data_IF_613633979437
#
_entry.id   IF_613633979437
#
_cell.length_a   1.000
_cell.length_b   1.000
_cell.length_c   1.000
_cell.angle_alpha   90.00
_cell.angle_beta   90.00
_cell.angle_gamma   90.00
#
_symmetry.space_group_name_H-M   'P 1'
#
loop_
_entity.id
_entity.type
_entity.pdbx_description
1 polymer ?
#
# COMPACT_ATOMS: atom_id res chain seq x y z
N UNK A 1 5.58 30.72 0.74
CA UNK A 1 5.12 29.38 1.59
C UNK A 1 3.32 29.13 1.47
N UNK A 2 2.94 28.26 0.57
CA UNK A 2 1.74 28.02 0.47
C UNK A 2 1.22 27.71 2.10
N UNK A 3 -0.17 28.30 2.72
CA UNK A 3 -0.88 27.43 3.61
C UNK A 3 -0.77 26.12 3.73
N UNK A 4 -0.18 25.37 4.72
CA UNK A 4 -0.34 24.01 5.33
C UNK A 4 -1.84 23.95 4.99
N UNK A 5 -1.93 23.26 3.15
CA UNK A 5 -3.66 22.76 3.62
C UNK A 5 -3.54 21.40 4.69
N UNK A 6 -4.61 21.08 5.51
CA UNK A 6 -4.74 20.25 6.61
C UNK A 6 -4.78 18.97 6.28
N UNK A 7 -3.50 18.30 5.95
CA UNK A 7 -3.32 17.05 5.78
C UNK A 7 -3.77 15.83 6.56
N UNK A 8 -4.96 15.12 6.28
CA UNK A 8 -5.60 14.34 6.81
C UNK A 8 -5.12 12.82 6.94
N UNK A 9 -5.34 11.91 7.45
CA UNK A 9 -4.89 10.86 7.58
C UNK A 9 -6.06 9.71 7.15
N UNK A 10 -5.99 9.43 5.60
CA UNK A 10 -6.95 8.96 5.06
C UNK A 10 -6.65 6.93 5.21
N UNK A 11 -7.32 6.05 5.24
CA UNK A 11 -7.51 4.36 4.78
C UNK A 11 -7.61 4.90 2.86
N UNK A 12 -7.35 3.91 2.77
CA UNK A 12 -7.37 3.55 0.90
C UNK A 12 -8.69 3.47 0.50
N UNK A 13 -9.84 2.59 1.24
CA UNK A 13 -11.28 2.84 1.15
C UNK A 13 -12.07 4.30 0.64
N UNK A 14 -11.52 5.22 2.09
CA UNK A 14 -11.81 6.06 1.61
C UNK A 14 -11.54 6.82 0.46
N UNK A 15 -9.84 7.08 0.05
CA UNK A 15 -9.44 7.75 -1.23
C UNK A 15 -10.19 6.94 -2.25
N UNK A 16 -10.07 5.85 -2.45
CA UNK A 16 -11.19 4.94 -3.66
C UNK A 16 -12.64 5.61 -3.91
N UNK A 17 -12.73 6.16 -2.55
CA UNK A 17 -14.32 6.44 -2.52
C UNK A 17 -14.49 7.68 -3.35
N UNK A 18 -13.39 8.43 -2.96
CA UNK A 18 -13.12 10.50 -2.88
C UNK A 18 -12.75 10.10 -4.83
N UNK A 19 -12.22 9.19 -5.15
CA UNK A 19 -11.37 8.93 -6.55
C UNK A 19 -12.68 9.08 -7.55
N UNK A 20 -13.23 7.72 -7.19
CA UNK A 20 -14.65 7.33 -7.65
C UNK A 20 -15.52 8.63 -7.79
N UNK A 21 -15.83 9.76 -6.46
CA UNK A 21 -16.73 10.48 -6.55
C UNK A 21 -15.93 11.83 -7.63
N UNK A 22 -15.01 11.64 -7.72
CA UNK A 22 -14.53 13.01 -8.12
C UNK A 22 -14.90 12.86 -10.27
N UNK A 23 -14.32 11.05 -10.15
CA UNK A 23 -14.26 10.54 -11.74
C UNK A 23 -15.61 10.25 -11.77
N UNK A 24 -16.56 10.64 -10.80
CA UNK A 24 -18.03 10.45 -11.51
C UNK A 24 -18.05 11.62 -11.83
N UNK A 25 -18.02 12.78 -11.36
CA UNK A 25 -17.87 14.04 -11.60
C UNK A 25 -17.91 14.34 -12.51
N UNK A 26 -16.48 13.83 -13.27
CA UNK A 26 -16.07 13.85 -14.91
C UNK A 26 -17.01 13.56 -15.31
N UNK A 27 -17.89 12.56 -15.40
CA UNK A 27 -18.50 12.11 -16.51
C UNK A 27 -19.99 12.25 -16.48
N UNK A 28 -20.43 13.33 -15.48
CA UNK A 28 -21.33 13.49 -15.01
C UNK A 28 -21.86 14.73 -15.84
N UNK A 29 -23.33 14.62 -16.89
CA UNK A 29 -23.54 15.59 -18.22
C UNK A 29 -24.00 16.85 -17.63
N UNK A 30 -22.56 18.13 -17.95
CA UNK A 30 -22.51 19.22 -17.84
C UNK A 30 -22.03 20.34 -19.33
N UNK A 31 -22.56 21.33 -19.10
CA UNK A 31 -22.25 22.15 -20.38
C UNK A 31 -21.01 22.80 -19.72
N UNK A 32 -20.02 22.11 -19.32
CA UNK A 32 -19.18 23.46 -19.03
C UNK A 32 -18.01 23.55 -19.38
N UNK A 33 -17.81 23.38 -20.91
CA UNK A 33 -17.00 23.84 -21.51
C UNK A 33 -15.52 22.76 -21.52
N UNK A 34 -14.31 23.49 -22.01
CA UNK A 34 -13.26 22.23 -22.01
C UNK A 34 -12.65 21.81 -20.77
N UNK A 35 -12.78 20.46 -20.64
CA UNK A 35 -12.64 19.77 -19.25
C UNK A 35 -10.68 19.32 -19.62
N UNK A 36 -10.15 19.77 -18.20
CA UNK A 36 -8.71 18.91 -17.87
C UNK A 36 -9.08 17.73 -16.90
N UNK A 37 -8.76 16.33 -17.21
CA UNK A 37 -8.33 15.85 -16.06
C UNK A 37 -6.62 15.19 -16.10
N UNK A 38 -6.68 15.27 -14.73
CA UNK A 38 -4.90 14.43 -14.22
C UNK A 38 -5.51 13.60 -13.46
N UNK A 39 -4.98 12.28 -13.84
CA UNK A 39 -4.54 11.61 -12.77
C UNK A 39 -2.91 10.56 -12.36
N UNK A 40 -2.71 10.85 -11.35
CA UNK A 40 -1.44 9.51 -10.66
C UNK A 40 -1.82 8.95 -10.13
N UNK A 41 -1.11 7.90 -10.70
CA UNK A 41 -1.57 6.13 -9.75
C UNK A 41 -0.13 5.72 -9.62
N UNK A 42 0.08 5.08 -8.48
CA UNK A 42 1.47 4.86 -7.61
C UNK A 42 2.16 3.50 -8.61
N UNK A 43 1.05 3.30 -9.48
CA UNK A 43 1.68 1.44 -9.85
C UNK A 43 0.45 0.99 -10.86
N UNK A 44 1.15 0.50 -12.00
CA UNK A 44 0.10 0.02 -13.38
C UNK A 44 -1.09 -0.70 -13.05
N UNK A 45 -1.30 -1.81 -12.13
CA UNK A 45 -2.17 -2.64 -11.73
C UNK A 45 -3.34 -1.76 -11.44
N UNK A 46 -3.05 -0.33 -10.49
CA UNK A 46 -3.82 0.25 -10.59
C UNK A 46 -4.69 0.86 -11.58
N UNK A 47 -4.25 1.46 -12.21
CA UNK A 47 -4.46 2.05 -13.56
C UNK A 47 -4.99 1.08 -14.30
N UNK A 48 -4.90 0.07 -14.70
CA UNK A 48 -5.51 -1.12 -15.41
C UNK A 48 -6.92 -1.34 -14.94
N UNK A 49 -7.23 -1.31 -13.68
CA UNK A 49 -8.30 -1.39 -13.18
C UNK A 49 -9.46 -0.45 -13.57
N UNK A 50 -9.26 0.92 -13.35
CA UNK A 50 -9.84 1.75 -14.09
C UNK A 50 -9.76 2.47 -15.44
N UNK A 51 -8.74 1.70 -16.51
CA UNK A 51 -8.41 1.68 -17.44
C UNK A 51 -9.97 2.61 -18.38
N UNK A 52 -10.78 1.96 -18.06
CA UNK A 52 -12.45 2.32 -19.36
C UNK A 52 -12.74 3.40 -18.42
N UNK A 53 -12.78 3.59 -16.83
CA UNK A 53 -13.13 4.87 -16.18
C UNK A 53 -12.16 5.97 -17.37
N UNK A 54 -11.18 5.97 -17.57
CA UNK A 54 -10.42 7.31 -18.01
C UNK A 54 -10.74 6.95 -19.87
N UNK A 55 -10.61 5.86 -20.57
CA UNK A 55 -11.16 6.30 -21.64
C UNK A 55 -12.42 6.82 -21.55
N UNK A 56 -13.63 6.61 -21.09
CA UNK A 56 -14.51 7.40 -20.91
C UNK A 56 -14.13 9.06 -21.18
N UNK A 57 -13.84 9.23 -19.88
CA UNK A 57 -13.26 10.41 -19.51
C UNK A 57 -12.51 11.20 -20.50
N UNK A 58 -11.91 10.70 -21.40
CA UNK A 58 -10.79 11.02 -22.51
C UNK A 58 -11.51 11.52 -23.88
N UNK A 59 -12.63 10.53 -24.22
CA UNK A 59 -14.11 10.92 -24.87
C UNK A 59 -14.60 12.24 -24.74
N UNK A 60 -14.73 13.07 -23.71
CA UNK A 60 -15.10 14.11 -23.26
C UNK A 60 -14.25 15.01 -23.02
N UNK A 61 -13.09 14.93 -22.25
CA UNK A 61 -12.22 15.56 -21.99
C UNK A 61 -11.12 16.34 -23.08
N UNK A 62 -11.15 17.38 -23.02
CA UNK A 62 -10.49 18.53 -23.83
C UNK A 62 -8.63 17.75 -23.62
N UNK A 63 -8.41 17.36 -22.61
CA UNK A 63 -6.91 17.18 -22.00
C UNK A 63 -7.06 15.81 -21.23
N UNK A 64 -6.41 14.53 -20.96
CA UNK A 64 -6.56 13.54 -19.91
C UNK A 64 -5.22 13.14 -19.90
N UNK A 65 -4.66 13.33 -18.80
CA UNK A 65 -2.93 13.37 -18.53
C UNK A 65 -3.31 12.18 -17.26
N UNK A 66 -2.44 11.06 -17.96
CA UNK A 66 -2.48 9.83 -16.75
C UNK A 66 -0.93 9.82 -16.39
N UNK A 67 -0.04 10.11 -15.24
CA UNK A 67 0.46 9.51 -14.43
C UNK A 67 0.58 7.95 -14.19
N UNK A 68 2.13 7.51 -14.15
CA UNK A 68 1.97 6.02 -13.23
C UNK A 68 3.41 5.76 -13.44
N UNK A 69 3.86 4.93 -12.25
CA UNK A 69 5.37 4.55 -12.15
C UNK A 69 5.21 2.67 -12.90
N UNK A 70 5.66 3.12 -13.45
CA UNK A 70 6.12 1.80 -14.45
C UNK A 70 8.10 1.77 -15.26
N UNK A 71 8.14 0.56 -14.99
CA UNK A 71 9.51 0.34 -15.94
C UNK A 71 9.04 0.38 -17.64
N UNK A 72 8.22 -0.06 -18.07
CA UNK A 72 7.62 0.13 -19.23
C UNK A 72 6.66 0.99 -19.69
N UNK A 73 6.44 1.70 -20.75
CA UNK A 73 5.40 2.79 -20.64
C UNK A 73 3.97 1.70 -21.21
N UNK A 74 2.72 1.76 -20.61
CA UNK A 74 1.74 0.78 -21.01
C UNK A 74 0.96 1.47 -22.06
N UNK A 75 0.09 0.69 -22.59
CA UNK A 75 -0.86 1.04 -23.94
C UNK A 75 -1.88 1.95 -23.05
N UNK A 76 -1.68 3.26 -23.84
CA UNK A 76 -3.26 3.86 -22.97
C UNK A 76 -4.09 4.04 -23.97
N UNK A 77 -5.55 4.17 -23.41
CA UNK A 77 -6.48 4.92 -23.71
C UNK A 77 -6.61 6.06 -25.15
N UNK A 78 -7.19 5.69 -26.32
CA UNK A 78 -7.04 6.97 -27.41
C UNK A 78 -7.88 7.94 -26.31
N UNK A 79 -6.98 9.43 -26.82
CA UNK A 79 -7.18 10.45 -25.79
C UNK A 79 -6.70 10.61 -24.81
N UNK A 80 -5.83 9.86 -23.99
CA UNK A 80 -5.11 10.06 -22.48
C UNK A 80 -3.94 10.44 -23.38
N UNK A 81 -2.61 11.03 -22.32
CA UNK A 81 -1.20 11.38 -22.27
C UNK A 81 -0.40 10.48 -21.14
N UNK A 82 0.44 9.80 -21.39
CA UNK A 82 1.23 9.78 -20.40
C UNK A 82 2.35 10.19 -19.90
N UNK A 83 2.48 10.08 -18.66
CA UNK A 83 3.67 10.62 -17.96
C UNK A 83 4.45 9.36 -16.91
N UNK A 84 5.64 9.01 -17.71
CA UNK A 84 5.89 7.50 -16.99
C UNK A 84 6.70 7.74 -15.68
N UNK A 85 6.27 7.44 -13.99
CA UNK A 85 7.24 8.20 -13.09
C UNK A 85 8.62 7.20 -12.65
N UNK A 86 9.33 7.76 -12.34
CA UNK A 86 10.20 6.32 -11.54
C UNK A 86 9.82 6.26 -10.14
N UNK A 87 10.56 5.40 -9.81
CA UNK A 87 10.12 4.73 -8.65
C UNK A 87 10.62 6.12 -7.13
N UNK A 88 12.04 6.88 -7.64
CA UNK A 88 11.94 7.33 -6.81
C UNK A 88 11.29 8.95 -6.54
N UNK A 89 10.69 8.83 -7.66
CA UNK A 89 10.03 10.97 -8.13
C UNK A 89 9.52 10.57 -6.66
N UNK A 90 9.36 11.80 -6.23
CA UNK A 90 8.39 12.62 -5.11
C UNK A 90 6.59 11.99 -5.60
N UNK A 91 6.74 11.91 -6.65
CA UNK A 91 4.85 11.62 -7.05
C UNK A 91 4.89 10.30 -7.55
N UNK A 92 5.80 9.07 -6.91
CA UNK A 92 5.81 7.78 -7.35
C UNK A 92 4.72 7.27 -6.76
N UNK A 93 5.20 7.78 -5.30
CA UNK A 93 3.91 7.72 -3.86
C UNK A 93 2.68 8.71 -3.71
N UNK A 94 2.07 9.67 -4.59
CA UNK A 94 1.49 10.19 -4.90
C UNK A 94 0.45 9.47 -5.04
N UNK A 95 -1.00 9.94 -4.71
CA UNK A 95 -2.56 9.60 -6.20
C UNK A 95 -2.97 10.63 -5.45
N UNK A 96 -2.62 11.51 -6.85
CA UNK A 96 -3.74 12.68 -7.26
C UNK A 96 -4.77 12.17 -8.22
N UNK A 97 -5.94 12.46 -8.09
CA UNK A 97 -6.83 13.05 -9.43
C UNK A 97 -7.57 14.29 -9.10
N UNK A 98 -7.51 14.88 -10.44
CA UNK A 98 -7.71 16.04 -10.99
C UNK A 98 -9.21 16.50 -11.94
N UNK A 99 -9.85 17.12 -11.37
CA UNK A 99 -10.93 17.68 -12.59
C UNK A 99 -11.23 18.88 -12.41
N UNK A 100 -10.54 20.37 -13.90
CA UNK A 100 -10.82 21.20 -13.87
C UNK A 100 -11.52 21.59 -15.21
N UNK A 101 -13.17 22.31 -14.74
CA UNK A 101 -13.57 22.74 -16.09
C UNK A 101 -13.49 24.21 -15.64
N UNK A 102 -14.27 25.48 -16.81
CA UNK A 102 -14.76 26.68 -16.01
C UNK A 102 -15.81 26.79 -15.02
N UNK A 103 -16.57 25.96 -14.71
CA UNK A 103 -17.56 25.95 -14.09
C UNK A 103 -17.49 25.18 -12.73
N UNK A 104 -16.59 23.63 -12.76
CA UNK A 104 -16.31 22.60 -11.46
C UNK A 104 -14.72 22.44 -11.24
N UNK A 105 -14.66 22.75 -10.49
CA UNK A 105 -13.17 21.52 -10.23
C UNK A 105 -13.30 20.70 -8.90
N UNK A 106 -12.27 20.13 -8.97
CA UNK A 106 -12.53 19.25 -7.61
C UNK A 106 -10.69 18.47 -7.59
N UNK A 107 -10.41 18.27 -6.74
CA UNK A 107 -8.94 17.47 -6.56
C UNK A 107 -8.74 16.98 -5.50
N UNK A 108 -8.11 16.01 -5.57
CA UNK A 108 -7.77 14.39 -4.55
C UNK A 108 -6.44 14.47 -4.58
N UNK A 109 -5.42 15.17 -3.33
CA UNK A 109 -4.25 14.55 -3.50
C UNK A 109 -3.98 13.89 -1.93
N UNK A 110 -3.17 12.60 -2.06
CA UNK A 110 -2.85 11.89 -1.38
C UNK A 110 -1.33 11.40 -1.11
N UNK A 111 -0.73 11.28 -0.65
CA UNK A 111 0.87 10.80 0.02
C UNK A 111 0.64 9.29 0.56
N UNK A 112 1.05 7.96 -0.19
CA UNK A 112 1.61 7.18 0.61
C UNK A 112 2.56 7.23 1.88
N UNK A 113 2.09 6.93 3.61
CA UNK A 113 3.05 7.18 4.44
C UNK A 113 3.55 6.18 4.64
N UNK A 114 3.07 4.90 3.51
CA UNK A 114 3.75 3.38 3.84
C UNK A 114 3.67 2.79 5.10
N UNK A 115 2.87 3.05 5.90
CA UNK A 115 2.15 2.86 7.10
C UNK A 115 1.27 1.60 6.95
N UNK A 116 0.77 0.95 8.01
CA UNK A 116 -0.50 -0.03 7.66
C UNK A 116 -1.38 0.19 9.04
N UNK A 117 -2.31 0.29 8.97
CA UNK A 117 -3.63 -0.14 10.31
C UNK A 117 -3.38 -1.60 10.31
N UNK A 118 -2.80 -1.75 11.27
CA UNK A 118 -2.92 -3.58 12.04
C UNK A 118 -3.71 -4.36 11.79
N UNK A 119 -5.25 -3.41 12.24
CA UNK A 119 -6.70 -3.75 11.70
C UNK A 119 -7.39 -4.22 10.96
N UNK A 120 -6.37 -3.84 9.43
CA UNK A 120 -6.84 -4.44 8.36
C UNK A 120 -6.49 -5.89 8.25
N UNK A 121 -7.31 -6.32 7.13
CA UNK A 121 -7.43 -8.01 6.88
C UNK A 121 -6.12 -8.47 5.62
N UNK A 122 -6.25 -6.98 4.81
CA UNK A 122 -4.68 -7.50 4.15
C UNK A 122 -3.84 -6.16 4.37
N UNK A 123 -2.55 -6.26 4.20
CA UNK A 123 -1.63 -5.28 3.71
C UNK A 123 -2.19 -4.14 3.02
N UNK A 124 -2.69 -4.72 1.87
CA UNK A 124 -3.29 -3.08 0.63
C UNK A 124 -4.52 -2.32 1.26
N UNK A 125 -5.50 -3.31 2.22
CA UNK A 125 -6.90 -2.83 2.76
C UNK A 125 -6.43 -1.89 3.82
N UNK A 126 -5.34 -1.71 4.49
CA UNK A 126 -4.54 -0.98 5.45
C UNK A 126 -4.01 0.00 5.42
N UNK A 127 -3.60 0.01 4.09
CA UNK A 127 -2.07 1.14 3.73
C UNK A 127 -2.87 2.93 4.39
N UNK A 128 -2.15 3.78 4.69
CA UNK A 128 -2.50 4.37 5.46
C UNK A 128 -1.93 5.98 4.13
N UNK A 129 -2.70 6.73 4.74
CA UNK A 129 -2.00 7.83 3.84
C UNK A 129 -2.43 9.40 4.35
N UNK A 130 -1.18 10.41 4.22
CA UNK A 130 -1.78 12.13 4.19
C UNK A 130 -2.15 12.67 3.05
N UNK A 131 -3.57 13.11 3.35
CA UNK A 131 -4.47 12.99 2.08
C UNK A 131 -5.07 14.59 2.35
N UNK A 132 -5.57 15.24 1.06
CA UNK A 132 -6.58 16.58 1.20
C UNK A 132 -6.81 16.42 -0.08
N UNK A 133 -8.37 16.67 -0.16
CA UNK A 133 -9.02 17.24 -0.59
C UNK A 133 -10.24 18.51 -1.29
N UNK A 134 -10.98 18.53 -2.12
CA UNK A 134 -11.72 20.18 -2.09
C UNK A 134 -12.50 20.09 -3.67
N UNK A 135 -13.89 20.45 -3.61
CA UNK A 135 -13.82 20.77 -4.73
C UNK A 135 -14.20 22.11 -5.44
N UNK A 136 -13.68 23.05 -4.66
CA UNK A 136 -13.31 24.19 -4.85
C UNK A 136 -12.06 24.52 -6.56
N UNK A 137 -12.54 25.01 -7.47
CA UNK A 137 -11.71 25.70 -8.63
C UNK A 137 -10.75 25.59 -8.69
N UNK A 138 -10.93 27.01 -7.57
CA UNK A 138 -9.15 27.77 -7.13
C UNK A 138 -7.96 26.55 -6.86
N UNK A 139 -8.72 25.72 -6.13
CA UNK A 139 -7.66 24.70 -5.39
C UNK A 139 -7.38 23.52 -6.65
N UNK A 140 -8.05 23.18 -7.61
CA UNK A 140 -7.96 22.26 -8.67
C UNK A 140 -7.03 23.02 -9.62
N UNK A 141 -7.19 24.33 -9.94
CA UNK A 141 -6.64 24.85 -10.54
C UNK A 141 -4.88 25.08 -10.10
N UNK A 142 -4.84 25.38 -8.87
CA UNK A 142 -3.88 25.49 -8.26
C UNK A 142 -2.56 24.38 -8.48
N UNK A 143 -3.06 23.20 -7.95
CA UNK A 143 -2.72 21.62 -8.58
C UNK A 143 -2.33 21.53 -9.89
N UNK A 144 -3.25 22.07 -10.74
CA UNK A 144 -3.41 22.02 -12.20
C UNK A 144 -2.19 22.71 -13.08
N UNK A 145 -1.59 24.30 -11.94
CA UNK A 145 -0.35 25.07 -12.66
C UNK A 145 0.60 23.79 -11.95
N UNK A 146 0.89 23.86 -10.39
CA UNK A 146 1.85 22.54 -9.76
C UNK A 146 2.25 21.85 -11.21
N UNK A 147 1.28 20.54 -11.45
CA UNK A 147 1.19 19.36 -12.18
C UNK A 147 2.33 19.81 -13.56
N UNK A 148 1.17 21.55 -14.20
CA UNK A 148 2.16 21.88 -15.44
C UNK A 148 3.52 22.09 -14.73
N UNK A 149 3.57 22.73 -13.80
CA UNK A 149 5.29 23.08 -13.93
C UNK A 149 5.99 21.77 -13.60
N UNK A 150 5.66 20.80 -13.16
CA UNK A 150 6.57 19.43 -12.65
C UNK A 150 6.27 18.60 -14.28
N UNK A 151 5.56 18.60 -14.78
CA UNK A 151 5.62 17.61 -16.07
C UNK A 151 5.27 18.09 -17.57
N UNK A 152 4.94 19.43 -17.30
CA UNK A 152 4.77 19.67 -18.60
C UNK A 152 6.01 19.77 -19.77
N UNK A 153 6.79 20.02 -19.50
CA UNK A 153 7.99 19.38 -20.88
C UNK A 153 8.04 17.54 -21.37
N UNK A 154 7.23 16.98 -20.15
CA UNK A 154 7.09 15.32 -20.64
C UNK A 154 5.87 15.26 -21.27
N UNK A 155 5.21 16.05 -21.56
CA UNK A 155 3.87 15.89 -22.27
C UNK A 155 3.99 16.53 -23.87
N UNK A 156 3.36 15.69 -24.80
CA UNK A 156 3.67 15.91 -26.37
C UNK A 156 2.39 17.57 -26.72
N UNK A 157 3.17 17.99 -27.63
CA UNK A 157 3.04 19.48 -27.99
C UNK A 157 1.77 20.04 -27.82
N UNK A 158 0.67 18.55 -28.65
CA UNK A 158 -0.74 19.23 -28.95
C UNK A 158 -1.40 18.95 -27.19
N UNK A 159 -1.05 17.75 -26.15
CA UNK A 159 -1.35 18.25 -25.36
C UNK A 159 -1.17 19.05 -23.86
N UNK A 160 0.19 19.66 -24.29
CA UNK A 160 0.52 21.01 -23.91
C UNK A 160 -0.23 22.21 -24.30
N UNK A 161 -0.52 22.10 -25.04
CA UNK A 161 -0.92 23.43 -25.97
C UNK A 161 -2.84 23.20 -25.00
N UNK A 162 -3.55 22.04 -25.36
CA UNK A 162 -4.68 21.82 -24.73
C UNK A 162 -4.37 22.08 -23.14
N UNK A 163 -3.67 21.46 -22.59
CA UNK A 163 -3.81 21.72 -21.16
C UNK A 163 -3.58 23.45 -20.76
N UNK A 164 -2.61 23.81 -21.35
CA UNK A 164 -2.52 25.49 -21.53
C UNK A 164 -3.68 26.32 -21.31
N UNK A 165 -4.59 26.00 -22.67
CA UNK A 165 -6.11 26.82 -23.00
C UNK A 165 -6.98 26.00 -22.02
N UNK A 166 -7.09 25.59 -21.39
CA UNK A 166 -7.98 24.72 -20.69
C UNK A 166 -7.67 26.16 -19.37
N UNK A 167 -6.40 25.99 -18.76
CA UNK A 167 -5.51 26.79 -17.75
C UNK A 167 -5.99 27.98 -18.04
N UNK A 168 -5.54 28.83 -18.96
CA UNK A 168 -6.11 30.32 -19.76
C UNK A 168 -7.06 30.35 -19.24
N UNK A 169 -8.07 29.74 -19.69
CA UNK A 169 -9.74 30.41 -19.80
C UNK A 169 -10.34 30.11 -17.94
N UNK A 170 -9.54 29.26 -17.35
CA UNK A 170 -10.36 29.26 -16.12
C UNK A 170 -9.94 29.85 -15.06
N UNK A 171 -8.85 30.48 -15.19
CA UNK A 171 -8.07 31.85 -14.58
C UNK A 171 -8.69 33.15 -14.73
N UNK A 172 -9.57 33.28 -15.85
CA UNK A 172 -9.78 34.61 -15.85
C UNK A 172 -11.31 34.35 -15.04
N UNK A 173 -11.48 33.53 -14.71
CA UNK A 173 -13.66 33.31 -14.35
C UNK A 173 -13.02 33.64 -12.45
N UNK A 174 -14.14 33.86 -12.07
CA UNK A 174 -14.28 34.28 -10.48
C UNK A 174 -14.63 33.13 -9.92
N UNK A 175 -14.12 32.23 -8.45
CA UNK A 175 -14.78 31.00 -8.00
C UNK A 175 -16.05 31.46 -7.93
N UNK A 176 -17.09 30.32 -7.83
CA UNK A 176 -18.54 30.72 -7.45
C UNK A 176 -19.11 30.45 -5.96
N UNK A 177 -19.56 31.01 -5.34
CA UNK A 177 -19.88 31.00 -3.79
C UNK A 177 -20.34 29.35 -3.50
N UNK A 178 -21.34 28.87 -4.77
CA UNK A 178 -21.92 27.68 -5.00
C UNK A 178 -20.58 26.36 -4.54
N UNK A 179 -19.43 26.71 -5.03
CA UNK A 179 -18.51 26.03 -4.68
C UNK A 179 -17.58 25.79 -3.15
N UNK A 180 -17.83 26.98 -2.54
CA UNK A 180 -17.47 26.83 -0.95
C UNK A 180 -18.91 25.92 0.09
N UNK A 181 -19.84 25.65 -0.77
CA UNK A 181 -21.06 25.40 -0.06
C UNK A 181 -20.89 23.74 -0.62
N UNK A 182 -20.49 23.46 -2.07
CA UNK A 182 -20.79 22.06 -2.26
C UNK A 182 -19.40 21.29 -1.69
N UNK A 183 -18.03 22.19 -1.69
CA UNK A 183 -17.05 21.62 -0.87
C UNK A 183 -17.50 21.00 0.82
N UNK A 184 -17.75 22.17 1.23
CA UNK A 184 -18.73 21.93 3.02
C UNK A 184 -19.40 20.72 3.25
N UNK A 185 -20.10 20.45 2.26
CA UNK A 185 -21.55 19.92 2.09
C UNK A 185 -20.79 18.07 1.78
N UNK A 186 -19.84 18.29 0.90
CA UNK A 186 -18.88 17.36 0.48
C UNK A 186 -18.38 16.68 2.25
N UNK A 187 -17.63 17.82 2.32
CA UNK A 187 -16.95 17.04 3.84
C UNK A 187 -17.58 16.34 5.34
N UNK A 188 -19.06 16.92 4.94
CA UNK A 188 -19.48 16.65 6.21
C UNK A 188 -20.33 14.77 5.86
N UNK A 189 -20.20 14.83 4.42
CA UNK A 189 -20.71 13.60 3.98
C UNK A 189 -19.47 12.88 3.55
N UNK A 190 -18.36 13.06 3.60
CA UNK A 190 -17.55 11.92 3.84
C UNK A 190 -16.80 11.92 5.35
N UNK A 191 -16.51 12.60 6.05
CA UNK A 191 -16.56 12.37 7.36
C UNK A 191 -16.95 11.21 8.22
N UNK A 192 -19.03 11.58 7.60
CA UNK A 192 -19.69 10.56 8.37
C UNK A 192 -19.40 9.23 7.89
N UNK A 193 -19.13 8.90 6.49
CA UNK A 193 -18.85 7.88 5.48
C UNK A 193 -17.75 6.90 6.40
N UNK A 194 -16.38 7.93 6.80
CA UNK A 194 -15.22 7.51 7.50
C UNK A 194 -15.46 6.94 8.65
N UNK A 195 -16.25 7.79 9.74
CA UNK A 195 -16.86 7.57 11.39
C UNK A 195 -17.57 5.97 11.23
N UNK A 196 -18.53 5.86 9.67
CA UNK A 196 -19.57 4.52 9.71
C UNK A 196 -18.57 3.61 9.18
N UNK A 197 -17.59 3.79 8.28
CA UNK A 197 -16.70 2.76 7.48
C UNK A 197 -16.07 2.14 9.34
N UNK A 198 -15.16 3.44 9.99
CA UNK A 198 -14.60 2.79 10.91
C UNK A 198 -15.57 1.50 12.52
N UNK A 199 -16.39 2.23 12.62
CA UNK A 199 -17.17 1.73 13.27
C UNK A 199 -17.67 0.66 12.75
N UNK A 200 -18.28 0.08 11.34
CA UNK A 200 -17.98 -1.26 11.15
C UNK A 200 -17.61 -2.01 11.13
N UNK A 201 -16.01 -1.65 10.78
CA UNK A 201 -14.69 -2.30 11.23
C UNK A 201 -14.71 -2.88 12.58
N UNK A 202 -14.74 -2.19 13.98
CA UNK A 202 -14.51 -2.13 14.86
C UNK A 202 -15.54 -3.70 14.78
N UNK A 203 -17.13 -3.31 14.74
CA UNK A 203 -18.33 -4.53 14.73
C UNK A 203 -17.58 -5.64 14.37
N UNK A 204 -17.53 -6.04 13.12
CA UNK A 204 -16.33 -7.00 12.13
C UNK A 204 -15.06 -7.04 13.02
N UNK A 205 -14.77 -6.65 13.37
CA UNK A 205 -13.67 -7.79 14.72
C UNK A 205 -14.47 -8.68 15.54
N UNK A 206 -15.39 -7.86 16.49
CA UNK A 206 -15.88 -7.79 17.66
C UNK A 206 -16.47 -9.71 17.26
N UNK A 207 -16.97 -9.45 16.00
CA UNK A 207 -17.52 -10.56 15.20
C UNK A 207 -17.28 -11.15 14.71
N UNK A 208 -15.97 -11.49 14.78
CA UNK A 208 -14.89 -12.46 13.76
C UNK A 208 -14.90 -13.26 14.73
N UNK A 209 -15.10 -14.99 13.96
CA UNK A 209 -14.86 -16.12 14.85
C UNK A 209 -13.56 -16.06 15.91
N UNK A 210 -13.54 -16.77 16.74
CA UNK A 210 -12.18 -17.04 17.21
C UNK A 210 -11.36 -18.43 16.29
N UNK A 211 -12.41 -19.39 15.46
CA UNK A 211 -11.79 -20.33 14.93
C UNK A 211 -12.47 -20.75 13.66
N UNK A 212 -12.04 -19.64 12.72
CA UNK A 212 -11.73 -19.40 10.98
C UNK A 212 -10.33 -20.60 11.61
N UNK A 213 -10.76 -21.99 10.47
CA UNK A 213 -9.70 -22.87 10.31
C UNK A 213 -8.09 -21.77 9.96
N UNK A 214 -6.93 -21.76 10.61
CA UNK A 214 -6.07 -20.88 10.13
C UNK A 214 -5.97 -21.76 9.17
N UNK A 215 -5.89 -20.37 7.95
CA UNK A 215 -5.06 -21.02 6.76
C UNK A 215 -3.88 -20.52 6.96
N UNK A 216 -2.84 -21.58 6.93
CA UNK A 216 -1.53 -21.72 7.27
C UNK A 216 -0.46 -21.95 5.78
N UNK A 217 0.48 -21.78 6.12
CA UNK A 217 1.55 -21.81 5.18
C UNK A 217 1.55 -20.31 3.75
N UNK A 218 2.01 -21.00 2.55
CA UNK A 218 1.68 -20.18 1.76
C UNK A 218 0.30 -19.23 0.96
N UNK A 219 -0.96 -19.50 1.24
CA UNK A 219 -2.04 -19.21 0.95
C UNK A 219 -2.38 -18.40 1.72
N UNK A 220 -1.64 -18.23 3.05
CA UNK A 220 -2.37 -17.39 4.16
C UNK A 220 -1.22 -16.10 3.69
N UNK A 221 0.00 -16.12 3.56
CA UNK A 221 1.04 -15.46 3.61
C UNK A 221 0.17 -14.59 2.09
N UNK A 222 -0.14 -14.98 0.60
CA UNK A 222 -0.85 -14.59 -0.21
C UNK A 222 -1.76 -13.81 0.01
N UNK A 223 -2.68 -14.25 0.64
CA UNK A 223 -3.88 -13.82 0.97
C UNK A 223 -3.75 -12.35 1.82
N UNK A 224 -3.22 -12.51 2.70
CA UNK A 224 -2.65 -11.05 3.25
C UNK A 224 -1.95 -9.88 2.85
N UNK A 225 -0.26 -10.57 1.78
CA UNK A 225 0.10 -9.47 1.18
C UNK A 225 -0.90 -9.26 0.22
N UNK A 226 -1.84 -10.09 -0.72
CA UNK A 226 -2.29 -9.63 -1.94
C UNK A 226 -1.54 -9.40 -2.82
N UNK A 227 -1.67 -9.02 -4.35
CA UNK A 227 -1.13 -8.71 -5.60
C UNK A 227 -0.69 -7.55 -5.94
N UNK A 228 -1.03 -6.28 -4.85
CA UNK A 228 -0.36 -5.09 -4.87
C UNK A 228 1.45 -5.46 -5.00
N UNK A 229 1.87 -5.02 -5.72
CA UNK A 229 3.24 -4.91 -5.71
C UNK A 229 3.97 -3.23 -6.15
N UNK A 230 4.92 -3.53 -5.19
CA UNK A 230 6.14 -2.02 -5.49
C UNK A 230 5.44 -0.90 -4.50
N UNK A 231 4.18 -1.21 -3.55
CA UNK A 231 4.22 0.29 -2.79
C UNK A 231 4.67 0.43 -1.42
N UNK A 232 4.05 -0.68 -0.83
CA UNK A 232 4.38 -1.10 0.74
C UNK A 232 5.94 -2.32 1.20
N UNK A 233 6.75 -1.00 1.40
CA UNK A 233 8.42 -2.32 1.86
C UNK A 233 7.82 -3.13 2.92
N UNK A 234 7.99 -4.56 2.84
CA UNK A 234 7.72 -5.47 3.75
C UNK A 234 8.99 -6.03 3.96
N UNK A 235 9.48 -5.99 5.25
CA UNK A 235 10.63 -6.72 5.75
C UNK A 235 10.00 -8.08 6.50
N UNK A 236 10.90 -9.38 5.48
CA UNK A 236 10.52 -10.57 5.59
C UNK A 236 11.68 -11.60 6.46
N UNK A 237 11.01 -12.27 7.64
CA UNK A 237 11.89 -13.02 8.64
C UNK A 237 11.86 -14.29 8.58
N UNK A 238 12.35 -14.98 8.04
CA UNK A 238 12.50 -16.43 7.76
C UNK A 238 12.95 -16.79 8.93
N UNK A 239 12.36 -17.77 9.69
CA UNK A 239 12.69 -18.81 11.01
C UNK A 239 12.60 -20.25 11.00
N UNK A 240 14.00 -21.18 10.73
CA UNK A 240 14.12 -21.98 10.74
C UNK A 240 14.62 -22.82 12.23
N UNK A 241 13.73 -23.48 12.86
CA UNK A 241 14.14 -23.97 14.33
C UNK A 241 14.58 -25.54 13.92
N UNK A 242 15.95 -25.57 14.17
CA UNK A 242 16.55 -26.81 14.50
C UNK A 242 15.90 -28.16 15.41
N UNK A 243 15.50 -29.22 14.93
CA UNK A 243 15.20 -30.12 16.00
C UNK A 243 16.36 -30.02 17.41
N UNK A 244 15.35 -30.52 18.50
CA UNK A 244 16.15 -30.11 19.92
C UNK A 244 16.94 -31.25 19.78
N UNK A 245 18.19 -31.48 20.75
CA UNK A 245 19.08 -32.04 20.76
C UNK A 245 18.79 -32.70 22.18
N UNK A 246 17.67 -32.87 22.39
CA UNK A 246 17.36 -33.43 23.41
C UNK A 246 15.65 -34.28 23.17
N UNK A 247 15.20 -34.58 22.53
CA UNK A 247 13.88 -35.46 21.79
C UNK A 247 14.01 -36.79 22.50
N UNK A 248 13.37 -37.39 23.18
CA UNK A 248 13.53 -38.72 23.05
C UNK A 248 13.11 -39.57 21.77
N UNK A 249 13.47 -40.07 20.99
CA UNK A 249 12.83 -41.06 19.73
C UNK A 249 11.38 -41.46 19.45
N UNK A 250 10.76 -41.02 20.66
CA UNK A 250 9.09 -41.68 20.32
C UNK A 250 8.98 -40.20 21.54
N UNK A 251 8.90 -38.94 20.64
CA UNK A 251 7.96 -38.20 20.82
C UNK A 251 6.31 -37.98 20.39
N UNK A 252 5.34 -37.97 20.94
CA UNK A 252 4.41 -37.98 20.48
C UNK A 252 3.55 -36.79 19.87
N UNK A 253 2.79 -36.86 19.24
CA UNK A 253 1.77 -35.95 18.51
C UNK A 253 1.38 -34.30 20.08
N UNK A 254 1.35 -34.52 21.12
CA UNK A 254 1.11 -33.37 22.13
C UNK A 254 2.41 -32.99 22.09
N UNK A 255 3.70 -33.68 22.23
CA UNK A 255 4.83 -32.79 22.76
C UNK A 255 5.12 -31.62 21.41
N UNK A 256 5.11 -32.19 20.31
CA UNK A 256 4.80 -31.04 19.03
C UNK A 256 4.09 -29.80 18.97
N UNK A 257 3.12 -30.58 19.74
CA UNK A 257 2.30 -28.91 19.99
C UNK A 257 2.16 -28.26 20.83
N UNK A 258 3.27 -28.59 22.09
CA UNK A 258 3.60 -27.52 22.95
C UNK A 258 4.24 -27.45 22.68
N UNK A 259 5.74 -27.85 21.67
CA UNK A 259 6.78 -26.82 21.48
C UNK A 259 6.66 -26.11 20.30
N UNK A 260 5.05 -26.53 19.22
CA UNK A 260 4.74 -25.42 18.59
C UNK A 260 3.91 -23.98 19.33
N UNK A 261 3.16 -24.26 19.89
CA UNK A 261 2.95 -23.27 20.75
C UNK A 261 3.70 -22.44 21.80
N UNK A 262 4.81 -23.19 22.38
CA UNK A 262 6.02 -22.34 22.87
C UNK A 262 6.99 -21.50 21.60
N UNK A 263 6.95 -21.75 20.52
CA UNK A 263 7.93 -21.48 19.43
C UNK A 263 6.93 -19.98 19.19
N UNK A 264 5.61 -19.79 19.05
CA UNK A 264 4.86 -19.21 18.83
C UNK A 264 4.74 -18.18 19.68
N UNK A 265 4.35 -18.56 20.89
CA UNK A 265 4.59 -18.04 21.95
C UNK A 265 5.77 -16.69 22.06
N UNK A 266 6.93 -17.09 21.69
CA UNK A 266 8.24 -16.41 21.35
C UNK A 266 8.48 -15.89 20.41
N UNK A 267 7.58 -16.05 19.16
CA UNK A 267 7.95 -15.28 17.97
C UNK A 267 7.36 -14.40 18.01
N UNK A 268 6.15 -14.47 18.63
CA UNK A 268 4.93 -13.60 18.57
C UNK A 268 5.66 -12.12 19.77
N UNK A 269 6.39 -12.42 20.63
CA UNK A 269 7.20 -11.01 21.45
C UNK A 269 7.41 -10.22 21.07
N UNK A 270 8.19 -10.65 19.37
CA UNK A 270 8.87 -9.26 18.70
C UNK A 270 8.05 -8.75 17.98
N UNK A 271 6.62 -9.02 17.44
CA UNK A 271 5.90 -8.67 16.95
C UNK A 271 5.14 -7.38 17.24
N UNK A 272 4.47 -6.41 16.32
CA UNK A 272 3.60 -5.38 16.71
C UNK A 272 2.31 -6.02 15.99
N UNK A 273 0.73 -5.32 16.07
CA UNK A 273 -0.42 -5.38 15.90
C UNK A 273 -0.30 -5.78 14.17
N UNK A 274 0.58 -4.87 13.74
CA UNK A 274 0.29 -4.83 12.15
C UNK A 274 1.29 -5.81 11.53
N UNK A 275 2.07 -6.17 12.23
CA UNK A 275 2.69 -7.64 12.12
C UNK A 275 2.33 -8.85 12.00
N UNK A 276 3.07 -10.05 11.04
CA UNK A 276 2.30 -11.21 10.93
C UNK A 276 3.12 -12.36 11.03
N UNK A 277 2.54 -13.41 11.98
CA UNK A 277 3.66 -15.06 11.72
C UNK A 277 2.64 -15.75 11.18
N UNK A 278 3.29 -16.23 10.30
CA UNK A 278 2.71 -17.65 9.43
C UNK A 278 3.63 -18.35 9.67
N UNK A 279 3.20 -20.37 9.71
CA UNK A 279 4.06 -20.74 9.79
C UNK A 279 3.59 -21.63 8.31
N UNK A 280 4.90 -21.82 7.33
CA UNK A 280 5.47 -22.45 6.45
C UNK A 280 5.54 -23.73 6.43
N UNK A 281 6.08 -24.72 7.23
CA UNK A 281 6.25 -25.46 7.67
C UNK A 281 6.18 -26.65 8.91
N UNK A 282 6.77 -27.69 9.30
CA UNK A 282 7.20 -27.96 10.55
C UNK A 282 7.93 -27.34 11.40
N UNK A 283 8.72 -26.82 11.02
CA UNK A 283 9.96 -25.94 11.56
C UNK A 283 10.50 -24.78 11.09
N UNK A 284 9.81 -24.29 10.16
CA UNK A 284 9.33 -23.20 9.31
C UNK A 284 8.42 -22.39 9.84
N UNK A 285 8.73 -20.80 10.05
CA UNK A 285 8.38 -19.64 10.28
C UNK A 285 8.49 -18.58 9.38
N UNK A 286 7.53 -17.65 8.97
CA UNK A 286 7.54 -16.59 8.87
C UNK A 286 6.82 -15.57 9.20
N UNK A 287 7.70 -14.57 9.21
CA UNK A 287 7.39 -12.99 9.93
C UNK A 287 7.42 -11.96 8.54
N UNK A 288 6.35 -11.54 8.71
CA UNK A 288 6.07 -10.34 7.89
C UNK A 288 5.64 -9.47 8.42
N UNK A 289 6.48 -7.90 7.95
CA UNK A 289 7.05 -6.73 9.08
C UNK A 289 6.76 -6.09 8.65
N UNK A 290 5.48 -5.52 8.00
CA UNK A 290 5.42 -4.25 7.03
C UNK A 290 6.02 -2.87 7.40
N UNK A 291 6.64 -1.63 6.64
CA UNK A 291 7.17 -0.78 7.26
C UNK A 291 8.42 -0.74 7.84
N UNK A 292 8.88 -2.03 7.85
CA UNK A 292 10.86 -2.30 8.68
C UNK A 292 11.37 -1.99 7.18
N UNK A 293 12.77 -1.25 8.06
CA UNK A 293 13.82 -1.26 6.93
C UNK A 293 14.68 -3.15 7.47
N UNK A 294 15.94 -3.19 6.36
CA UNK A 294 16.56 -4.45 6.75
C UNK A 294 17.23 -4.15 8.24
N UNK A 295 17.85 -3.31 8.45
CA UNK A 295 18.20 -2.67 9.79
C UNK A 295 17.37 -3.38 10.99
N UNK A 296 15.89 -2.69 10.86
CA UNK A 296 15.04 -3.49 11.67
C UNK A 296 14.59 -4.52 11.93
N UNK A 297 14.81 -5.29 10.26
CA UNK A 297 14.35 -6.43 10.88
C UNK A 297 15.60 -7.73 11.28
N UNK A 298 16.56 -7.10 10.79
CA UNK A 298 18.14 -7.80 11.44
C UNK A 298 18.09 -7.74 13.20
N UNK A 299 17.85 -6.30 13.72
CA UNK A 299 18.11 -6.27 14.79
C UNK A 299 16.63 -7.21 16.06
N UNK A 300 15.47 -7.51 14.84
CA UNK A 300 14.66 -8.12 15.37
C UNK A 300 14.62 -9.61 15.17
N UNK A 301 15.67 -10.14 14.14
CA UNK A 301 16.48 -11.80 13.99
C UNK A 301 17.00 -11.76 15.54
N UNK A 302 18.25 -10.66 16.06
CA UNK A 302 18.97 -11.35 16.77
C UNK A 302 17.75 -11.19 18.53
N UNK A 303 16.87 -10.18 18.33
CA UNK A 303 16.02 -10.52 19.59
C UNK A 303 15.67 -12.11 19.71
N UNK A 304 14.95 -12.28 18.57
CA UNK A 304 14.53 -13.56 18.34
C UNK A 304 15.40 -15.05 18.78
N UNK A 305 16.81 -14.47 18.39
CA UNK A 305 17.86 -15.41 19.01
C UNK A 305 18.06 -15.34 20.57
N UNK A 306 17.97 -14.31 20.54
CA UNK A 306 18.15 -14.04 22.26
C UNK A 306 16.82 -14.47 23.06
N UNK A 307 15.77 -14.61 22.77
CA UNK A 307 14.41 -14.96 23.39
C UNK A 307 14.35 -16.37 23.15
N UNK A 308 14.73 -17.18 21.91
CA UNK A 308 14.53 -18.46 22.12
C UNK A 308 15.47 -18.81 23.42
N UNK A 309 17.22 -18.50 23.40
CA UNK A 309 18.02 -19.03 24.50
C UNK A 309 17.27 -18.77 25.55
N UNK A 310 16.97 -17.71 25.96
CA UNK A 310 16.38 -17.55 27.34
C UNK A 310 15.18 -18.54 27.82
N UNK A 311 14.33 -18.81 26.23
CA UNK A 311 13.26 -19.73 26.54
C UNK A 311 13.74 -21.02 27.23
N UNK A 312 14.55 -21.62 25.86
CA UNK A 312 15.22 -22.84 25.96
C UNK A 312 15.85 -23.49 27.43
N UNK A 313 16.93 -22.17 27.86
CA UNK A 313 17.02 -21.96 29.42
C UNK A 313 15.74 -23.02 30.64
N UNK A 314 14.63 -22.49 30.31
CA UNK A 314 13.35 -22.66 31.43
C UNK A 314 12.66 -23.81 30.41
N UNK A 315 12.45 -24.56 29.45
CA UNK A 315 11.58 -25.18 28.30
C UNK A 315 12.47 -26.22 27.83
N UNK A 316 12.63 -27.15 27.97
CA UNK A 316 13.65 -28.40 27.09
C UNK A 316 13.20 -28.55 26.01
N UNK A 317 12.09 -28.31 25.21
CA UNK A 317 11.42 -28.65 24.32
C UNK A 317 11.65 -27.40 23.37
N UNK A 318 12.33 -26.15 23.56
CA UNK A 318 13.00 -25.52 22.81
C UNK A 318 14.51 -25.45 22.26
N UNK A 319 14.79 -25.01 21.50
CA UNK A 319 15.74 -24.63 21.17
C UNK A 319 16.74 -23.59 21.48
N UNK A 320 17.81 -23.73 21.63
CA UNK A 320 18.61 -22.80 22.38
C UNK A 320 18.70 -21.61 21.13
N UNK A 321 18.92 -21.79 19.89
CA UNK A 321 18.62 -21.01 18.62
C UNK A 321 18.06 -21.01 17.15
N UNK A 322 17.98 -20.57 16.48
CA UNK A 322 17.07 -20.89 15.00
C UNK A 322 18.00 -20.45 13.83
N UNK A 323 18.14 -20.71 12.95
CA UNK A 323 18.45 -19.86 11.35
C UNK A 323 17.52 -19.11 10.46
N UNK A 324 18.19 -17.90 11.03
CA UNK A 324 17.25 -16.94 10.38
C UNK A 324 17.64 -16.54 8.99
N UNK A 325 16.93 -15.68 8.04
CA UNK A 325 17.22 -15.25 7.01
C UNK A 325 16.11 -13.80 6.78
N UNK A 326 16.52 -12.80 6.50
CA UNK A 326 16.19 -11.16 6.50
C UNK A 326 16.35 -10.34 5.02
N UNK A 327 15.45 -10.81 4.70
CA UNK A 327 15.04 -9.49 3.57
C UNK A 327 13.98 -8.39 3.46
N UNK A 328 14.36 -7.29 2.60
CA UNK A 328 13.16 -6.32 2.40
C UNK A 328 12.75 -6.33 0.98
N UNK A 329 11.48 -6.10 0.62
CA UNK A 329 10.64 -6.62 -0.64
C UNK A 329 9.45 -5.58 -0.54
N UNK A 330 9.37 -4.86 -1.61
CA UNK A 330 8.20 -4.16 -2.04
C UNK A 330 7.08 -5.52 -3.50
N UNK A 331 7.86 -6.60 -3.53
CA UNK A 331 7.26 -6.84 -4.58
C UNK A 331 6.29 -8.36 -4.05
N UNK A 332 5.46 -8.41 -4.81
CA UNK A 332 4.41 -9.60 -5.02
C UNK A 332 4.40 -10.72 -5.83
N UNK A 333 4.11 -11.42 -5.55
CA UNK A 333 3.95 -12.30 -3.99
C UNK A 333 5.56 -12.68 -3.47
N UNK A 334 5.11 -12.74 -2.24
CA UNK A 334 6.81 -12.88 -1.50
C UNK A 334 7.17 -13.93 -2.50
N UNK A 335 8.65 -14.21 -2.18
CA UNK A 335 9.32 -14.79 -2.75
C UNK A 335 9.40 -16.25 -1.36
N UNK A 336 8.51 -16.83 -1.31
CA UNK A 336 8.39 -18.01 0.20
C UNK A 336 9.52 -19.05 -0.31
N UNK A 337 9.19 -19.60 -1.84
CA UNK A 337 10.03 -20.98 -1.96
C UNK A 337 11.56 -20.18 -1.91
N UNK A 338 12.19 -19.39 -2.25
CA UNK A 338 12.81 -18.97 -2.30
C UNK A 338 14.01 -18.74 -0.64
N UNK A 339 12.84 -18.03 0.22
CA UNK A 339 12.72 -18.05 1.63
C UNK A 339 13.33 -19.48 2.20
N UNK A 340 12.64 -20.43 1.75
CA UNK A 340 12.78 -21.43 2.08
C UNK A 340 14.22 -22.37 1.80
N UNK A 341 14.71 -21.66 1.21
CA UNK A 341 15.95 -22.77 0.12
C UNK A 341 16.76 -21.85 1.03
N UNK A 342 16.47 -20.61 0.65
CA UNK A 342 18.11 -19.46 1.89
C UNK A 342 18.36 -20.00 3.46
N UNK A 343 17.01 -20.64 3.73
CA UNK A 343 16.99 -21.38 5.31
C UNK A 343 17.94 -22.80 4.87
N UNK A 344 17.69 -23.30 4.14
CA UNK A 344 18.16 -24.86 3.95
C UNK A 344 19.69 -24.80 3.69
N UNK A 345 20.11 -23.23 3.17
CA UNK A 345 21.76 -23.10 2.78
C UNK A 345 22.35 -22.51 3.91
N UNK A 346 21.42 -21.96 4.92
CA UNK A 346 21.91 -21.24 6.22
C UNK A 346 22.14 -21.90 7.34
N UNK A 347 20.91 -23.18 7.05
CA UNK A 347 21.33 -24.25 8.10
C UNK A 347 22.34 -25.12 7.70
N UNK A 348 22.65 -25.47 6.33
CA UNK A 348 24.07 -26.41 6.27
C UNK A 348 25.34 -25.56 6.23
N UNK A 349 25.51 -23.91 5.76
CA UNK A 349 26.59 -23.41 5.87
C UNK A 349 27.26 -23.27 7.72
N UNK A 350 26.01 -23.92 8.74
CA UNK A 350 26.06 -22.95 10.12
C UNK A 350 25.82 -21.44 9.85
N UNK A 351 25.01 -20.60 9.21
CA UNK A 351 24.87 -19.17 9.12
C UNK A 351 23.73 -18.63 10.56
N UNK A 352 23.63 -18.61 11.45
CA UNK A 352 22.69 -18.38 12.28
C UNK A 352 21.78 -17.10 11.39
N UNK A 353 22.15 -16.42 11.28
CA UNK A 353 21.03 -15.07 10.22
C UNK A 353 22.01 -14.31 9.17
N UNK A 354 21.09 -14.85 8.11
CA UNK A 354 21.52 -14.89 6.54
C UNK A 354 20.53 -13.14 6.41
N UNK A 355 21.60 -12.67 5.30
CA UNK A 355 20.42 -11.69 4.48
C UNK A 355 20.69 -11.63 3.23
N UNK A 356 19.59 -11.13 2.58
CA UNK A 356 19.88 -11.32 1.05
C UNK A 356 18.70 -9.76 0.71
N UNK A 357 19.68 -9.17 -0.81
CA UNK A 357 19.02 -8.47 -1.08
C UNK A 357 17.79 -8.53 -2.28
N UNK A 358 16.90 -7.77 -2.33
CA UNK A 358 15.50 -7.51 -3.56
C UNK A 358 16.05 -7.54 -4.59
N UNK A 359 17.19 -7.48 -5.43
CA UNK A 359 17.35 -7.23 -6.79
C UNK A 359 17.73 -8.37 -7.29
N UNK A 360 18.60 -9.56 -6.50
CA UNK A 360 18.53 -10.61 -7.25
C UNK A 360 17.57 -11.08 -7.58
N UNK A 361 16.92 -11.26 -8.48
CA UNK A 361 15.96 -11.61 -9.26
C UNK A 361 16.44 -13.04 -10.01
#
# INVERSE_FOLDING_TARGET
MPAARNAQLFTKSALVTLSHAIERAALAAAEDGPMLVVALFQRLPYFTRERRVYERIAERAAVTVVGLVADQAPELPAGTHLITLDDGEPYAREWTVLVLTPRFGAVLEAYDREEVDGTAATLEAGRLFDGWWSLRRDDALHKALSLQAAFGDRLPADARAALAGVLSYVRDLPAGAGESRADALAELLVAHAERSGTELAALRRQLAPAEATPVTGADEVRRWAGDASGTLPVALLGVRVPAPHRLPEQTGRRTGALRNEGLIAVLSRVLRDTDRLTRLGDDDFLLMLPARTMDDAVRIAHQVQADLAAAAATNAFLPDGAFQLVMTTRWRPFPVDRIVAALDWAEQERVPIAQLDDDDR
#
